data_IF_808904347486
#
_entry.id   IF_808904347486
#
_cell.length_a   1.000
_cell.length_b   1.000
_cell.length_c   1.000
_cell.angle_alpha   90.00
_cell.angle_beta   90.00
_cell.angle_gamma   90.00
#
_symmetry.space_group_name_H-M   'P 1'
#
loop_
_entity.id
_entity.type
_entity.pdbx_description
1 polymer ?
#
# COMPACT_ATOMS: atom_id res chain seq x y z
N UNK A 1 -3.05 41.18 -6.89
CA UNK A 1 -1.40 39.99 -6.42
C UNK A 1 -2.32 38.62 -5.78
N UNK A 2 -2.35 37.90 -6.49
CA UNK A 2 -2.30 36.21 -5.68
C UNK A 2 -1.55 35.73 -4.58
N UNK A 3 -1.47 36.25 -3.56
CA UNK A 3 -0.92 35.41 -2.62
C UNK A 3 -0.31 33.80 -2.83
N UNK A 4 0.15 33.64 -3.73
CA UNK A 4 0.34 31.95 -3.71
C UNK A 4 0.66 31.06 -2.52
N UNK A 5 -0.52 30.13 -2.58
CA UNK A 5 -0.43 29.12 -1.27
C UNK A 5 1.06 28.50 -0.55
N UNK A 6 1.30 28.48 0.60
CA UNK A 6 2.91 27.84 0.91
C UNK A 6 2.64 26.55 0.25
N UNK A 7 4.12 26.39 -0.34
CA UNK A 7 4.50 25.52 -0.99
C UNK A 7 4.93 24.36 0.24
N UNK A 8 3.24 23.36 0.19
CA UNK A 8 3.09 22.06 1.29
C UNK A 8 5.02 21.40 1.30
N UNK A 9 5.82 22.21 2.55
CA UNK A 9 7.23 21.17 2.78
C UNK A 9 6.15 19.54 3.12
N UNK A 10 7.50 19.08 1.94
CA UNK A 10 7.33 17.65 1.80
C UNK A 10 7.48 16.60 3.12
N UNK A 11 6.69 15.76 3.47
CA UNK A 11 7.52 14.91 4.91
C UNK A 11 7.64 13.45 4.39
N UNK A 12 8.59 12.90 5.15
CA UNK A 12 8.68 11.28 4.60
C UNK A 12 7.30 10.71 4.73
N UNK A 13 6.46 11.59 5.60
CA UNK A 13 4.66 10.65 6.16
C UNK A 13 4.02 10.77 4.59
N UNK A 14 4.55 12.00 3.86
CA UNK A 14 3.62 12.06 2.84
C UNK A 14 4.54 11.31 1.35
N UNK A 15 5.72 11.20 1.28
CA UNK A 15 6.29 10.02 0.66
C UNK A 15 5.93 8.80 0.45
N UNK A 16 5.61 8.16 2.06
CA UNK A 16 5.90 7.08 2.17
C UNK A 16 4.11 6.66 2.04
N UNK A 17 3.60 7.25 2.31
CA UNK A 17 1.98 7.53 2.02
C UNK A 17 1.46 6.94 0.57
N UNK A 18 2.29 8.28 0.13
CA UNK A 18 2.23 8.14 -1.83
C UNK A 18 3.14 6.94 -2.22
N UNK A 19 3.88 6.56 -2.07
CA UNK A 19 4.59 5.22 -2.22
C UNK A 19 3.76 4.07 -2.53
N UNK A 20 2.89 3.93 -0.85
CA UNK A 20 2.31 2.67 -0.59
C UNK A 20 0.37 3.38 -1.63
N UNK A 21 0.35 3.84 -2.14
CA UNK A 21 -0.90 4.49 -2.65
C UNK A 21 -0.61 3.40 -3.99
N UNK A 22 0.82 3.72 -4.33
CA UNK A 22 1.35 3.40 -5.87
C UNK A 22 1.26 1.62 -5.95
N UNK A 23 1.95 0.78 -4.67
CA UNK A 23 1.98 -0.35 -4.77
C UNK A 23 0.59 -0.95 -4.69
N UNK A 24 -0.88 -0.30 -4.01
CA UNK A 24 -1.98 -0.52 -3.86
C UNK A 24 -2.38 -0.59 -5.46
N UNK A 25 -2.22 0.37 -6.19
CA UNK A 25 -2.80 0.46 -7.91
C UNK A 25 -1.97 -0.37 -8.83
N UNK A 26 -0.76 -0.83 -8.24
CA UNK A 26 0.11 -1.66 -9.11
C UNK A 26 -0.76 -3.08 -8.56
N UNK A 27 -0.62 -3.64 -7.43
CA UNK A 27 -1.67 -4.85 -6.98
C UNK A 27 -3.08 -5.03 -7.62
N UNK A 28 -3.29 -4.00 -7.71
CA UNK A 28 -4.69 -4.36 -8.51
C UNK A 28 -4.79 -4.32 -9.51
N UNK A 29 -3.83 -4.06 -10.96
CA UNK A 29 -3.66 -4.12 -11.79
C UNK A 29 -3.55 -5.79 -12.11
N UNK A 30 -2.67 -6.04 -10.82
CA UNK A 30 -1.68 -7.20 -11.43
C UNK A 30 -2.96 -8.66 -10.80
N UNK A 31 -3.57 -8.19 -10.48
CA UNK A 31 -5.08 -9.45 -9.51
C UNK A 31 -5.20 -10.07 -11.06
N UNK A 32 -5.68 -11.50 -10.68
CA UNK A 32 -6.17 -12.33 -12.03
C UNK A 32 -7.73 -12.59 -12.01
N UNK A 33 -8.31 -12.56 -13.06
CA UNK A 33 -9.37 -12.32 -13.08
C UNK A 33 -10.35 -13.51 -12.32
N UNK A 34 -11.39 -13.71 -11.53
CA UNK A 34 -12.05 -15.35 -11.53
C UNK A 34 -10.97 -16.13 -10.43
N UNK A 35 -10.39 -15.78 -10.07
CA UNK A 35 -8.99 -17.08 -8.99
C UNK A 35 -10.03 -17.07 -7.67
N UNK A 36 -9.58 -18.13 -7.17
CA UNK A 36 -9.79 -18.58 -6.14
C UNK A 36 -9.49 -18.20 -4.61
N UNK A 37 -9.83 -17.25 -3.52
CA UNK A 37 -8.96 -16.72 -2.86
C UNK A 37 -8.76 -14.70 -3.30
N UNK A 38 -9.12 -14.68 -4.19
CA UNK A 38 -8.88 -13.10 -4.81
C UNK A 38 -10.14 -12.21 -3.92
N UNK A 39 -11.07 -12.79 -3.02
CA UNK A 39 -11.97 -11.96 -2.44
C UNK A 39 -11.36 -11.83 -0.86
N UNK A 40 -10.02 -12.50 -0.18
CA UNK A 40 -9.21 -12.77 0.29
C UNK A 40 -8.40 -11.17 0.55
N UNK A 41 -8.04 -11.01 -0.82
CA UNK A 41 -7.07 -9.87 -1.31
C UNK A 41 -8.09 -8.75 -1.50
N UNK A 42 -8.79 -8.66 -2.35
CA UNK A 42 -9.96 -7.50 -1.93
C UNK A 42 -10.48 -7.12 -1.08
N UNK A 43 -10.85 -7.41 0.11
CA UNK A 43 -11.23 -7.43 1.56
C UNK A 43 -10.14 -6.37 2.33
N UNK A 44 -8.90 -7.21 1.77
CA UNK A 44 -7.64 -6.46 2.70
C UNK A 44 -7.32 -5.18 1.90
N UNK A 45 -7.85 -5.26 0.46
CA UNK A 45 -7.38 -4.01 -0.10
C UNK A 45 -9.04 -2.83 0.08
N UNK A 46 -9.92 -3.12 0.52
CA UNK A 46 -11.17 -2.16 0.95
C UNK A 46 -10.62 -1.27 2.26
N UNK A 47 -9.91 -2.03 2.66
CA UNK A 47 -9.28 -1.96 4.45
C UNK A 47 -8.41 -0.96 4.09
N UNK A 48 -7.40 -1.11 3.30
CA UNK A 48 -6.21 -0.40 3.12
C UNK A 48 -6.46 0.86 2.55
N UNK A 49 -7.69 1.18 1.69
CA UNK A 49 -8.24 2.39 0.89
C UNK A 49 -9.03 3.10 2.08
N UNK A 50 -9.26 2.53 3.33
CA UNK A 50 -9.98 3.51 4.59
C UNK A 50 -8.92 3.64 4.90
N UNK A 51 -7.48 3.55 5.12
CA UNK A 51 -6.52 3.90 6.07
C UNK A 51 -6.10 4.82 4.81
N UNK A 52 -6.28 4.56 3.83
CA UNK A 52 -4.93 5.74 2.94
C UNK A 52 -5.96 7.21 2.40
N UNK A 53 -7.29 6.96 2.87
CA UNK A 53 -7.76 7.96 2.89
C UNK A 53 -8.15 8.90 3.80
N UNK A 54 -7.89 8.23 5.28
CA UNK A 54 -7.39 9.29 6.21
C UNK A 54 -6.53 10.45 5.92
N UNK A 55 -6.36 11.93 6.78
CA UNK A 55 -5.57 12.76 6.67
C UNK A 55 -3.99 12.32 6.75
N UNK A 56 -4.05 11.82 7.99
CA UNK A 56 -2.69 11.53 8.75
C UNK A 56 -2.30 10.02 8.61
N UNK A 57 -1.26 10.35 8.09
CA UNK A 57 -0.30 8.60 8.05
C UNK A 57 0.60 8.07 9.62
N UNK A 58 -0.44 7.31 9.71
CA UNK A 58 -0.53 6.23 11.30
C UNK A 58 0.58 4.85 10.98
N UNK A 59 2.07 4.93 10.84
CA UNK A 59 3.19 4.43 10.34
C UNK A 59 2.67 3.11 11.44
N UNK A 60 2.39 2.47 12.37
CA UNK A 60 1.67 1.61 12.75
C UNK A 60 0.68 0.99 12.28
N UNK A 61 -0.63 1.34 11.54
CA UNK A 61 -1.50 1.29 11.11
C UNK A 61 -0.94 0.49 9.45
N UNK A 62 -0.06 0.74 9.03
CA UNK A 62 0.65 0.48 7.43
C UNK A 62 1.51 -0.69 7.95
N UNK A 63 2.21 -0.71 8.93
CA UNK A 63 2.49 -2.05 9.41
C UNK A 63 2.10 -3.00 9.80
N UNK A 64 0.44 -3.01 10.41
CA UNK A 64 -0.49 -4.00 10.38
C UNK A 64 -1.13 -4.63 9.04
N UNK A 65 -1.32 -3.67 8.26
CA UNK A 65 -2.22 -4.01 7.06
C UNK A 65 -0.82 -4.89 6.58
N UNK A 66 0.37 -4.40 6.30
CA UNK A 66 1.59 -5.39 5.93
C UNK A 66 1.67 -6.69 6.74
N UNK A 67 1.51 -6.52 7.47
CA UNK A 67 1.03 -8.29 8.75
C UNK A 67 0.04 -8.92 8.21
N UNK A 68 -0.81 -8.34 7.85
CA UNK A 68 -1.99 -9.08 7.59
C UNK A 68 -2.09 -8.99 6.07
N UNK A 69 -1.29 -8.50 5.21
CA UNK A 69 -1.18 -8.92 3.96
C UNK A 69 -0.44 -10.45 3.57
N UNK A 70 0.68 -10.51 4.75
CA UNK A 70 1.43 -12.02 4.96
C UNK A 70 0.37 -12.59 5.16
N UNK A 71 -0.80 -12.62 6.07
CA UNK A 71 -1.81 -14.04 6.24
C UNK A 71 -2.52 -13.86 5.30
N UNK A 72 -2.90 -13.18 4.46
CA UNK A 72 -3.36 -13.42 3.04
C UNK A 72 -2.65 -13.80 2.35
N UNK A 73 -1.36 -14.01 1.82
CA UNK A 73 -0.45 -14.44 1.48
C UNK A 73 -0.12 -15.86 1.73
N UNK A 74 -0.13 -16.45 3.20
CA UNK A 74 -0.53 -17.53 3.72
C UNK A 74 -1.51 -18.35 3.53
N UNK A 75 -2.98 -17.73 3.25
CA UNK A 75 -4.32 -17.98 2.98
C UNK A 75 -4.51 -18.31 1.51
N UNK A 76 -3.94 -17.84 0.53
CA UNK A 76 -4.00 -17.50 -0.84
C UNK A 76 -3.60 -19.03 -1.16
N UNK A 77 -4.43 -19.84 -1.84
CA UNK A 77 -3.60 -21.57 -2.36
C UNK A 77 -3.00 -21.27 -4.18
N UNK A 78 -3.86 -20.49 -4.76
CA UNK A 78 -3.28 -20.03 -6.27
C UNK A 78 -1.51 -19.62 -6.27
N UNK A 79 -0.41 -20.67 -6.49
CA UNK A 79 0.67 -20.19 -6.48
C UNK A 79 0.98 -18.96 -7.33
N UNK A 80 0.27 -18.71 -8.82
CA UNK A 80 0.79 -17.55 -9.52
C UNK A 80 0.31 -16.34 -8.51
N UNK A 81 -0.97 -16.08 -8.07
CA UNK A 81 -1.66 -15.12 -6.86
C UNK A 81 -0.46 -14.86 -5.74
N UNK A 82 -0.43 -15.74 -4.81
CA UNK A 82 0.26 -15.77 -4.03
C UNK A 82 1.83 -14.91 -3.99
N UNK A 83 2.93 -15.38 -5.25
CA UNK A 83 3.75 -14.73 -5.77
C UNK A 83 3.08 -13.45 -6.40
N UNK A 84 2.52 -12.86 -6.98
CA UNK A 84 2.06 -11.60 -7.08
C UNK A 84 2.04 -10.72 -5.93
N UNK A 85 1.17 -11.30 -4.50
CA UNK A 85 0.88 -10.80 -3.39
C UNK A 85 2.41 -11.12 -2.83
N UNK A 86 3.26 -11.73 -2.64
CA UNK A 86 4.78 -11.55 -1.95
C UNK A 86 5.81 -10.60 -2.58
N UNK A 87 5.39 -10.06 -4.32
CA UNK A 87 6.21 -9.12 -4.82
C UNK A 87 5.56 -7.56 -4.19
N UNK A 88 4.31 -7.29 -3.98
CA UNK A 88 3.98 -6.24 -3.57
C UNK A 88 3.80 -6.24 -2.28
N UNK A 89 4.09 -7.23 -0.88
CA UNK A 89 4.62 -7.33 0.29
C UNK A 89 5.80 -6.59 0.35
N UNK A 90 7.20 -7.38 -0.62
CA UNK A 90 7.98 -6.81 -0.53
C UNK A 90 8.29 -5.23 -1.14
N UNK A 91 7.75 -4.41 -2.09
CA UNK A 91 7.52 -3.75 -2.63
C UNK A 91 6.80 -2.50 -1.46
N UNK A 92 5.49 -2.79 -0.26
CA UNK A 92 4.82 -2.59 0.95
C UNK A 92 6.20 -2.13 1.62
N UNK A 93 6.97 -3.01 2.09
CA UNK A 93 7.56 -2.99 3.19
C UNK A 93 8.94 -1.62 2.46
N UNK A 94 9.34 -1.87 1.25
CA UNK A 94 10.17 -0.51 0.53
C UNK A 94 9.48 0.83 0.81
N UNK A 95 8.19 0.55 0.82
CA UNK A 95 7.44 2.15 0.55
C UNK A 95 7.35 2.75 1.95
N UNK A 96 7.44 2.15 2.97
CA UNK A 96 7.46 2.43 4.49
C UNK A 96 8.68 2.87 4.72
N UNK A 97 10.07 2.59 4.19
CA UNK A 97 11.30 2.86 4.20
C UNK A 97 11.47 4.04 3.68
N UNK A 98 10.61 4.79 2.82
CA UNK A 98 10.84 5.73 2.09
C UNK A 98 11.32 7.32 2.69
N UNK A 99 12.20 7.75 2.20
CA UNK A 99 12.63 9.12 3.08
C UNK A 99 12.18 10.15 2.52
N UNK A 100 12.31 11.55 2.90
CA UNK A 100 11.98 12.62 1.87
C UNK A 100 13.77 12.89 0.96
N UNK A 101 14.20 12.87 0.11
CA UNK A 101 15.30 13.20 -0.74
C UNK A 101 16.05 14.31 0.29
N UNK A 102 16.98 14.53 0.79
CA UNK A 102 17.99 15.44 1.19
C UNK A 102 18.91 15.43 0.14
N UNK A 103 18.23 16.99 -0.31
CA UNK A 103 19.50 17.41 -1.72
C UNK A 103 20.33 18.33 -0.91
#
# INVERSE_FOLDING_TARGET
MAKGAPKKIQTDADVKKKAVKLVIAHMKKKLPENTMGLDLVLNWIADMEEILNKDEFELLEYIDMRKRLNDVIERTLDEELRFKLRDSWYSFGKALDRKVKRH
#
